data_IF_920668612359
#
_entry.id   IF_920668612359
#
_cell.length_a   1.000
_cell.length_b   1.000
_cell.length_c   1.000
_cell.angle_alpha   90.00
_cell.angle_beta   90.00
_cell.angle_gamma   90.00
#
_symmetry.space_group_name_H-M   'P 1'
#
loop_
_entity.id
_entity.type
_entity.pdbx_description
1 polymer ?
#
# COMPACT_ATOMS: atom_id res chain seq x y z
N UNK A 1 -26.70 64.59 -35.86
CA UNK A 1 -27.38 62.95 -35.69
C UNK A 1 -26.27 62.48 -36.89
N UNK A 2 -25.36 61.62 -36.81
CA UNK A 2 -25.41 60.51 -36.09
C UNK A 2 -24.26 59.85 -36.58
N UNK A 3 -23.57 58.95 -35.19
CA UNK A 3 -22.35 58.34 -35.05
C UNK A 3 -21.16 58.54 -35.03
N UNK A 4 -20.69 58.99 -34.21
CA UNK A 4 -19.06 59.04 -33.96
C UNK A 4 -19.19 57.72 -33.17
N UNK A 5 -17.84 56.97 -33.46
CA UNK A 5 -16.67 55.94 -32.25
C UNK A 5 -17.49 54.72 -31.83
N UNK A 6 -17.22 53.70 -33.04
CA UNK A 6 -17.30 52.31 -32.18
C UNK A 6 -16.60 51.66 -33.88
N UNK A 7 -15.50 51.63 -33.83
CA UNK A 7 -15.03 50.40 -34.25
C UNK A 7 -13.14 50.44 -33.83
N UNK A 8 -13.17 50.21 -32.98
CA UNK A 8 -12.05 49.97 -31.78
C UNK A 8 -11.90 49.05 -30.53
N UNK A 9 -12.73 48.58 -30.48
CA UNK A 9 -13.12 47.71 -28.90
C UNK A 9 -13.73 46.39 -29.30
N UNK A 10 -13.07 45.78 -29.85
CA UNK A 10 -13.51 44.26 -29.36
C UNK A 10 -12.01 43.37 -29.64
N UNK A 11 -10.68 43.76 -28.67
CA UNK A 11 -10.15 42.67 -28.42
C UNK A 11 -9.91 42.02 -27.19
N UNK A 12 -11.38 40.85 -26.39
CA UNK A 12 -11.02 40.63 -25.80
C UNK A 12 -9.99 40.34 -25.32
N UNK A 13 -9.95 40.67 -24.09
CA UNK A 13 -8.69 40.30 -23.39
C UNK A 13 -9.24 38.63 -23.04
N UNK A 14 -9.37 37.60 -23.52
CA UNK A 14 -8.63 36.52 -22.94
C UNK A 14 -7.43 36.62 -21.67
N UNK A 15 -7.53 36.88 -20.40
CA UNK A 15 -6.63 36.36 -19.55
C UNK A 15 -6.53 35.08 -19.15
N UNK A 16 -5.88 34.86 -19.86
CA UNK A 16 -5.99 33.04 -19.23
C UNK A 16 -5.79 33.73 -17.90
N UNK A 17 -5.93 33.71 -17.19
CA UNK A 17 -5.80 32.97 -15.46
C UNK A 17 -5.59 31.25 -15.39
N UNK A 18 -4.36 31.66 -15.67
CA UNK A 18 -2.94 30.46 -15.17
C UNK A 18 -3.74 30.59 -13.71
N UNK A 19 -4.69 29.96 -13.09
CA UNK A 19 -5.23 29.82 -11.69
C UNK A 19 -3.49 29.43 -11.56
N UNK A 20 -2.50 29.45 -11.08
CA UNK A 20 -1.34 29.04 -10.53
C UNK A 20 -2.46 29.39 -8.79
N UNK A 21 -2.28 28.20 -8.72
CA UNK A 21 -3.15 27.81 -7.27
C UNK A 21 -2.05 28.21 -6.52
N UNK A 22 -2.70 28.72 -5.30
CA UNK A 22 -1.31 29.06 -4.25
C UNK A 22 -0.89 27.74 -4.20
N UNK A 23 0.82 28.31 -4.07
CA UNK A 23 1.61 27.45 -3.39
C UNK A 23 0.72 27.17 -2.14
N UNK A 24 1.23 26.09 -1.30
CA UNK A 24 0.58 25.99 0.57
C UNK A 24 1.80 26.61 1.07
N UNK A 25 1.33 27.36 2.57
CA UNK A 25 2.39 27.87 3.45
C UNK A 25 2.81 26.69 4.08
N UNK A 26 4.26 26.57 4.57
CA UNK A 26 4.95 25.94 5.79
C UNK A 26 3.59 25.49 6.89
N UNK A 27 3.02 27.09 7.50
CA UNK A 27 2.13 27.23 8.03
C UNK A 27 0.86 25.58 8.05
N UNK A 28 0.25 25.90 6.57
CA UNK A 28 -0.83 25.67 6.52
C UNK A 28 -0.60 23.79 6.69
N UNK A 29 0.66 23.52 5.57
CA UNK A 29 1.36 22.39 6.05
C UNK A 29 1.35 21.37 7.02
N UNK A 30 2.26 22.58 7.95
CA UNK A 30 2.26 21.71 9.26
C UNK A 30 1.01 21.52 10.04
N UNK A 31 -0.22 22.12 9.80
CA UNK A 31 -1.16 22.00 10.26
C UNK A 31 -2.12 20.78 9.76
N UNK A 32 -1.94 20.95 8.44
CA UNK A 32 -2.21 19.56 7.92
C UNK A 32 -1.93 18.16 8.38
N UNK A 33 -0.72 18.06 8.67
CA UNK A 33 0.05 17.01 9.17
C UNK A 33 -0.40 16.85 10.38
N UNK A 34 -0.74 17.83 11.63
CA UNK A 34 -0.81 17.64 12.37
C UNK A 34 -2.54 16.91 12.53
N UNK A 35 -3.34 17.35 11.91
CA UNK A 35 -4.91 17.22 12.02
C UNK A 35 -4.99 15.76 11.33
N UNK A 36 -4.04 15.14 10.42
CA UNK A 36 -4.15 13.97 10.24
C UNK A 36 -2.98 12.91 10.60
N UNK A 37 -2.40 13.39 12.17
CA UNK A 37 -2.07 12.64 12.97
C UNK A 37 -0.70 11.62 12.34
N UNK A 38 -0.10 12.04 11.47
CA UNK A 38 1.13 11.42 10.84
C UNK A 38 2.25 10.70 11.93
N UNK A 39 2.69 11.57 12.43
CA UNK A 39 3.63 10.81 13.76
C UNK A 39 2.97 9.38 14.46
N UNK A 40 1.69 9.28 14.56
CA UNK A 40 0.78 8.52 15.39
C UNK A 40 0.89 6.81 14.26
N UNK A 41 0.66 7.44 12.66
CA UNK A 41 1.21 6.41 12.15
C UNK A 41 2.39 5.38 11.67
N UNK A 42 3.25 7.03 12.31
CA UNK A 42 4.66 6.45 11.89
C UNK A 42 4.82 5.55 12.97
N UNK A 43 4.89 5.98 14.26
CA UNK A 43 4.74 5.06 15.71
C UNK A 43 4.09 4.03 15.46
N UNK A 44 2.72 3.97 14.82
CA UNK A 44 2.11 2.43 14.73
C UNK A 44 2.56 1.85 13.41
N UNK A 45 3.12 2.10 13.01
CA UNK A 45 3.86 1.55 11.56
C UNK A 45 5.22 0.66 12.07
N UNK A 46 5.98 1.69 13.30
CA UNK A 46 7.20 1.02 13.94
C UNK A 46 6.79 -0.60 14.49
N UNK A 47 5.23 -0.21 15.40
CA UNK A 47 4.91 -1.61 16.38
C UNK A 47 4.98 -2.52 15.41
N UNK A 48 4.11 -2.35 14.32
CA UNK A 48 3.81 -3.08 13.13
C UNK A 48 4.98 -4.25 12.27
N UNK A 49 6.13 -3.62 12.64
CA UNK A 49 7.41 -3.95 11.56
C UNK A 49 8.14 -4.93 12.62
N UNK A 50 8.08 -4.80 14.01
CA UNK A 50 9.10 -5.82 14.57
C UNK A 50 9.05 -7.02 14.49
N UNK A 51 7.74 -8.13 14.35
CA UNK A 51 7.89 -9.42 13.47
C UNK A 51 8.73 -9.57 12.56
N UNK A 52 7.95 -8.63 11.52
CA UNK A 52 8.89 -8.75 10.31
C UNK A 52 10.41 -8.99 10.11
N UNK A 53 10.95 -8.16 11.13
CA UNK A 53 12.31 -7.93 11.70
C UNK A 53 12.49 -9.16 12.14
N UNK A 54 12.34 -9.68 13.32
CA UNK A 54 12.23 -10.79 13.87
C UNK A 54 12.82 -12.08 13.06
N UNK A 55 11.55 -11.90 12.14
CA UNK A 55 11.63 -13.25 10.95
C UNK A 55 12.86 -13.22 10.30
N UNK A 56 13.13 -11.81 9.51
CA UNK A 56 14.00 -11.69 8.63
C UNK A 56 15.47 -11.69 9.13
N UNK A 57 15.60 -11.62 10.64
CA UNK A 57 16.85 -12.34 11.07
C UNK A 57 17.29 -13.33 11.40
N UNK A 58 16.35 -13.68 11.59
CA UNK A 58 16.14 -15.60 11.56
C UNK A 58 16.62 -16.37 10.35
N UNK A 59 15.93 -15.58 9.29
CA UNK A 59 16.23 -16.17 7.78
C UNK A 59 17.79 -15.71 7.63
N UNK A 60 18.16 -14.47 7.92
CA UNK A 60 19.52 -14.17 7.63
C UNK A 60 20.57 -14.98 8.65
N UNK A 61 20.48 -15.02 9.13
CA UNK A 61 21.76 -16.03 10.24
C UNK A 61 21.58 -17.51 9.90
N UNK A 62 20.04 -18.32 9.34
CA UNK A 62 20.24 -19.70 8.60
C UNK A 62 20.98 -19.73 7.53
N UNK A 63 20.94 -18.51 6.92
CA UNK A 63 21.49 -18.45 5.61
C UNK A 63 23.27 -18.33 5.66
N UNK A 64 23.75 -17.73 6.89
CA UNK A 64 25.16 -17.89 7.24
C UNK A 64 25.97 -19.53 7.91
N UNK A 65 24.75 -19.56 9.06
CA UNK A 65 25.53 -20.93 9.00
C UNK A 65 25.02 -22.63 8.73
N UNK A 66 24.44 -21.97 7.48
CA UNK A 66 23.77 -23.27 6.48
C UNK A 66 22.98 -24.68 6.94
N UNK A 67 22.46 -24.35 8.63
CA UNK A 67 21.51 -25.46 9.38
C UNK A 67 20.29 -25.04 9.50
N UNK A 68 19.13 -25.94 9.21
CA UNK A 68 17.95 -25.00 9.19
C UNK A 68 17.53 -25.06 11.03
N UNK A 69 18.08 -25.29 11.74
CA UNK A 69 17.21 -24.92 13.51
C UNK A 69 18.17 -24.21 13.78
N UNK A 70 18.33 -23.35 14.55
CA UNK A 70 19.10 -22.44 15.60
C UNK A 70 19.43 -23.11 16.43
N UNK A 71 20.56 -23.24 17.15
CA UNK A 71 20.81 -23.52 18.34
C UNK A 71 20.20 -22.29 19.23
N UNK A 72 20.79 -22.07 20.34
CA UNK A 72 19.99 -21.05 21.31
C UNK A 72 21.02 -20.20 21.39
N UNK A 73 22.02 -20.01 21.32
CA UNK A 73 23.66 -19.18 20.85
C UNK A 73 23.12 -18.80 19.75
N UNK A 74 22.83 -19.37 18.33
CA UNK A 74 22.67 -18.44 17.42
C UNK A 74 20.92 -17.68 17.17
N UNK A 75 20.14 -18.17 18.25
CA UNK A 75 18.82 -17.29 18.12
C UNK A 75 19.06 -15.80 18.92
N UNK A 76 20.02 -15.97 19.99
CA UNK A 76 20.56 -14.82 20.56
C UNK A 76 21.49 -14.32 19.52
N UNK A 77 21.84 -14.25 18.36
CA UNK A 77 22.56 -13.76 17.43
C UNK A 77 21.22 -12.64 16.57
N UNK A 78 20.06 -13.75 16.31
CA UNK A 78 19.45 -13.53 15.19
C UNK A 78 18.52 -12.45 16.18
N UNK A 79 18.36 -12.48 17.49
CA UNK A 79 17.43 -11.50 18.37
C UNK A 79 18.38 -10.16 18.52
N UNK A 80 19.66 -10.11 18.80
CA UNK A 80 20.54 -9.12 18.18
C UNK A 80 20.10 -8.39 17.28
N UNK A 81 20.13 -9.28 15.75
CA UNK A 81 19.94 -8.84 14.67
C UNK A 81 19.15 -7.88 14.83
N UNK A 82 18.09 -8.32 14.80
CA UNK A 82 16.29 -8.02 14.80
C UNK A 82 16.36 -6.65 15.31
N UNK A 83 16.76 -6.75 17.07
CA UNK A 83 17.09 -5.44 17.61
C UNK A 83 17.92 -4.33 16.87
N UNK A 84 19.20 -4.48 16.01
CA UNK A 84 19.85 -3.39 15.57
C UNK A 84 19.36 -3.22 13.97
N UNK A 85 18.05 -3.81 13.60
CA UNK A 85 16.81 -3.55 12.19
C UNK A 85 16.30 -2.64 12.99
N UNK A 86 15.27 -2.96 14.12
CA UNK A 86 14.29 -2.16 14.82
C UNK A 86 14.73 -0.76 14.82
N UNK A 87 16.44 -0.74 15.84
CA UNK A 87 16.57 0.78 16.65
C UNK A 87 17.30 1.49 14.88
N UNK A 88 17.63 0.97 14.55
CA UNK A 88 17.92 1.35 12.99
C UNK A 88 16.52 2.22 12.16
N UNK A 89 15.29 1.49 12.07
CA UNK A 89 14.04 1.69 11.86
C UNK A 89 13.68 2.54 12.39
N UNK A 90 13.72 3.03 13.98
CA UNK A 90 12.97 4.33 14.84
C UNK A 90 14.27 5.34 14.21
N UNK A 91 15.20 4.89 13.87
CA UNK A 91 16.03 6.43 13.42
C UNK A 91 15.74 6.85 12.63
N UNK A 92 15.32 6.32 11.70
CA UNK A 92 15.03 6.59 10.20
C UNK A 92 13.62 7.43 10.05
N UNK A 93 12.81 6.53 10.97
CA UNK A 93 11.27 6.37 11.11
C UNK A 93 11.24 7.60 12.11
N UNK A 94 12.06 8.82 12.70
CA UNK A 94 12.11 9.58 13.78
C UNK A 94 10.90 10.44 13.02
N UNK A 95 10.19 10.94 14.10
CA UNK A 95 9.26 12.01 13.63
C UNK A 95 9.90 13.24 13.09
N UNK A 96 11.23 13.66 13.42
CA UNK A 96 12.69 14.75 13.19
C UNK A 96 12.69 14.57 12.07
N UNK A 97 13.36 13.60 11.93
CA UNK A 97 13.56 13.06 10.09
C UNK A 97 12.40 13.22 8.90
N UNK A 98 11.02 12.70 9.68
CA UNK A 98 9.79 12.33 8.86
C UNK A 98 9.32 13.48 8.27
N UNK A 99 9.16 14.51 9.32
CA UNK A 99 8.25 15.30 8.98
C UNK A 99 8.72 16.77 8.19
N UNK A 100 10.22 17.11 7.96
CA UNK A 100 10.34 17.64 6.64
C UNK A 100 10.12 17.14 5.29
N UNK A 101 10.16 16.20 5.28
CA UNK A 101 10.10 15.09 4.20
C UNK A 101 8.45 15.14 3.82
N UNK A 102 7.80 14.76 4.77
CA UNK A 102 6.56 15.16 4.15
C UNK A 102 5.80 16.62 4.28
N UNK A 103 6.17 17.69 5.14
CA UNK A 103 6.29 18.94 4.91
C UNK A 103 6.39 18.98 2.44
N UNK A 104 7.85 18.87 2.27
CA UNK A 104 8.13 19.25 1.05
C UNK A 104 7.01 18.51 0.40
N UNK A 105 7.19 17.17 0.36
CA UNK A 105 5.96 16.49 -0.48
C UNK A 105 4.73 17.05 -0.34
N UNK A 106 3.75 17.61 0.78
CA UNK A 106 2.81 17.89 1.04
C UNK A 106 2.57 19.40 0.12
N UNK A 107 3.31 20.33 -0.07
CA UNK A 107 3.72 21.47 -0.17
C UNK A 107 3.94 21.60 -2.20
N UNK A 108 4.81 20.38 -2.57
CA UNK A 108 4.82 20.20 -3.81
C UNK A 108 3.76 19.62 -4.83
N UNK A 109 2.79 18.42 -3.99
CA UNK A 109 2.07 18.27 -4.76
C UNK A 109 0.21 18.82 -4.67
N UNK A 110 0.02 19.43 -3.44
CA UNK A 110 -0.81 20.01 -3.05
C UNK A 110 -0.78 21.46 -3.37
N UNK A 111 -1.81 21.82 -3.89
CA UNK A 111 -2.19 23.00 -4.08
C UNK A 111 -2.58 23.97 -2.49
N UNK A 112 -2.11 25.12 -2.16
CA UNK A 112 -2.88 25.99 -0.74
C UNK A 112 -4.18 25.52 -0.56
N UNK A 113 -4.87 25.79 -1.58
CA UNK A 113 -6.62 25.24 -1.23
C UNK A 113 -6.76 24.07 -1.16
N UNK A 114 -6.17 22.93 -1.84
CA UNK A 114 -6.60 21.86 -1.55
C UNK A 114 -5.98 21.23 -0.26
N UNK A 115 -4.94 21.77 -0.05
CA UNK A 115 -4.45 21.69 2.18
C UNK A 115 -5.15 22.07 2.56
N UNK A 116 -5.88 23.63 2.08
CA UNK A 116 -6.73 23.87 3.35
C UNK A 116 -8.09 23.15 3.60
N UNK A 117 -8.55 23.09 2.12
CA UNK A 117 -9.95 21.67 2.33
C UNK A 117 -9.39 20.60 3.10
N UNK A 118 -8.27 19.99 2.65
CA UNK A 118 -8.08 18.53 3.82
C UNK A 118 -7.81 18.98 4.92
N UNK A 119 -7.75 20.17 5.49
CA UNK A 119 -7.59 20.88 6.90
C UNK A 119 -9.17 20.67 7.81
N UNK A 120 -10.16 21.35 6.75
CA UNK A 120 -10.95 22.06 7.30
C UNK A 120 -11.73 20.67 7.57
N UNK A 121 -11.77 19.37 6.36
CA UNK A 121 -12.19 17.70 6.88
C UNK A 121 -11.80 17.55 7.96
N UNK A 122 -10.28 17.20 7.81
CA UNK A 122 -9.88 16.52 8.85
C UNK A 122 -9.69 16.80 10.17
N UNK A 123 -9.95 18.34 10.11
CA UNK A 123 -10.38 19.05 12.07
C UNK A 123 -11.67 18.55 12.38
N UNK A 124 -12.47 18.43 11.27
CA UNK A 124 -14.02 17.59 11.74
C UNK A 124 -14.01 16.71 12.50
N UNK A 125 -15.04 16.50 13.41
CA UNK A 125 -15.25 15.55 13.95
C UNK A 125 -15.59 14.19 13.10
N UNK A 126 -16.50 14.44 12.60
CA UNK A 126 -16.17 13.41 11.07
C UNK A 126 -15.26 12.86 10.25
N UNK A 127 -14.52 13.40 9.99
CA UNK A 127 -13.22 14.39 8.95
C UNK A 127 -12.01 13.41 10.58
N UNK A 128 -12.10 13.14 11.44
CA UNK A 128 -11.09 12.19 12.69
C UNK A 128 -11.64 10.84 12.77
N UNK A 129 -13.41 11.01 12.78
CA UNK A 129 -13.97 9.69 12.81
C UNK A 129 -13.76 8.72 11.86
N UNK A 130 -13.18 9.13 10.68
CA UNK A 130 -13.26 8.30 9.12
C UNK A 130 -11.30 8.57 9.31
N UNK A 131 -10.73 9.38 9.70
CA UNK A 131 -9.34 9.19 9.60
C UNK A 131 -8.94 7.91 10.68
N UNK A 132 -9.52 7.59 11.67
CA UNK A 132 -9.16 6.63 12.49
C UNK A 132 -9.77 5.36 12.08
N UNK A 133 -11.25 5.58 11.40
CA UNK A 133 -11.44 3.75 11.30
C UNK A 133 -10.84 3.42 9.82
N UNK A 134 -10.11 4.82 8.87
CA UNK A 134 -9.35 4.30 7.52
C UNK A 134 -8.99 2.94 7.59
N UNK A 135 -8.05 3.08 8.21
CA UNK A 135 -7.16 1.24 8.80
C UNK A 135 -7.48 -0.06 9.01
N UNK A 136 -9.02 0.23 9.72
CA UNK A 136 -10.09 -0.90 9.89
C UNK A 136 -10.63 -0.86 8.66
N UNK A 137 -11.05 -0.22 7.91
CA UNK A 137 -12.01 0.04 6.32
C UNK A 137 -10.84 -0.83 5.64
N UNK A 138 -9.51 -0.58 5.64
CA UNK A 138 -8.03 -1.89 4.61
C UNK A 138 -8.14 -2.63 5.27
N UNK A 139 -8.47 -3.20 6.55
CA UNK A 139 -7.93 -4.20 7.17
C UNK A 139 -8.80 -5.36 6.63
N UNK A 140 -10.61 -4.99 6.87
CA UNK A 140 -11.72 -5.72 6.54
C UNK A 140 -11.62 -5.80 5.20
N UNK A 141 -11.35 -4.72 4.43
CA UNK A 141 -11.41 -4.88 2.92
C UNK A 141 -10.55 -6.18 2.63
N UNK A 142 -9.34 -6.32 2.93
CA UNK A 142 -7.97 -7.23 2.81
C UNK A 142 -8.48 -8.59 3.00
N UNK A 143 -9.49 -8.74 4.66
CA UNK A 143 -9.88 -10.11 4.60
C UNK A 143 -10.87 -10.61 4.03
N UNK A 144 -11.66 -9.90 3.06
CA UNK A 144 -12.84 -10.50 2.45
C UNK A 144 -12.15 -10.65 1.23
N UNK A 145 -11.07 -9.80 0.41
CA UNK A 145 -10.62 -10.49 -0.46
C UNK A 145 -9.85 -11.41 -0.66
N UNK A 146 -9.02 -11.80 0.50
CA UNK A 146 -8.47 -13.11 0.57
C UNK A 146 -9.25 -14.71 0.79
N UNK A 147 -10.33 -13.97 1.25
CA UNK A 147 -11.45 -15.30 1.29
C UNK A 147 -12.20 -15.33 -0.03
N UNK A 148 -12.47 -14.28 -0.47
CA UNK A 148 -12.22 -14.72 -2.31
C UNK A 148 -11.63 -15.44 -3.22
N UNK A 149 -10.15 -14.79 -3.12
CA UNK A 149 -8.52 -15.88 -3.44
C UNK A 149 -8.92 -17.08 -2.95
N UNK A 150 -9.05 -17.53 -1.54
CA UNK A 150 -9.19 -19.09 -1.03
C UNK A 150 -10.41 -19.75 -1.84
N UNK A 151 -11.73 -18.69 -2.05
CA UNK A 151 -12.60 -19.57 -3.17
C UNK A 151 -12.14 -20.30 -4.47
N UNK A 152 -10.99 -19.14 -4.92
CA UNK A 152 -10.97 -18.91 -6.19
C UNK A 152 -9.78 -20.28 -6.23
N UNK A 153 -9.00 -20.54 -5.45
CA UNK A 153 -7.96 -21.74 -5.26
C UNK A 153 -8.76 -22.95 -5.20
N UNK A 154 -9.71 -22.93 -4.23
CA UNK A 154 -10.39 -24.25 -3.69
C UNK A 154 -11.52 -24.78 -4.99
N UNK A 155 -12.04 -23.98 -5.86
CA UNK A 155 -12.04 -24.22 -7.35
C UNK A 155 -11.66 -24.62 -8.74
N UNK A 156 -10.31 -23.92 -8.70
CA UNK A 156 -9.51 -24.49 -9.03
C UNK A 156 -8.73 -25.58 -8.79
N UNK A 157 -8.95 -26.22 -7.39
CA UNK A 157 -8.03 -27.57 -7.31
C UNK A 157 -9.41 -28.64 -7.65
N UNK A 158 -11.16 -27.87 -7.25
CA UNK A 158 -11.58 -29.02 -8.42
C UNK A 158 -11.26 -29.31 -9.55
N UNK A 159 -11.09 -28.37 -10.20
CA UNK A 159 -11.41 -28.08 -12.11
C UNK A 159 -9.94 -29.13 -11.97
N UNK A 160 -8.94 -29.13 -11.56
CA UNK A 160 -7.68 -29.89 -11.63
C UNK A 160 -7.80 -31.14 -11.71
N UNK A 161 -8.94 -31.73 -10.68
CA UNK A 161 -9.26 -32.90 -9.99
C UNK A 161 -9.89 -33.45 -11.01
N UNK A 162 -10.99 -32.49 -11.68
CA UNK A 162 -11.93 -33.47 -12.66
C UNK A 162 -11.09 -33.83 -13.93
N UNK A 163 -9.88 -32.56 -14.24
CA UNK A 163 -9.23 -32.57 -15.38
C UNK A 163 -8.38 -33.93 -15.22
N UNK A 164 -7.83 -34.99 -14.09
CA UNK A 164 -6.96 -35.94 -14.27
C UNK A 164 -8.24 -36.87 -14.34
N UNK A 165 -9.15 -36.92 -14.01
CA UNK A 165 -9.77 -38.07 -13.67
C UNK A 165 -10.00 -38.31 -15.49
N UNK A 166 -10.65 -37.46 -15.90
CA UNK A 166 -10.96 -37.22 -17.57
C UNK A 166 -9.70 -37.63 -18.16
N UNK A 167 -8.50 -37.37 -17.75
CA UNK A 167 -7.50 -37.58 -18.42
C UNK A 167 -7.53 -39.08 -18.44
N UNK A 168 -7.47 -40.09 -16.92
CA UNK A 168 -7.13 -41.56 -16.43
C UNK A 168 -8.20 -42.18 -17.41
N UNK A 169 -9.59 -41.69 -17.41
CA UNK A 169 -10.78 -42.05 -18.70
C UNK A 169 -10.17 -42.26 -19.85
N UNK A 170 -9.65 -41.18 -20.35
CA UNK A 170 -8.75 -41.58 -21.69
C UNK A 170 -7.31 -41.97 -21.95
N UNK A 171 -7.05 -42.36 -21.28
CA UNK A 171 -6.03 -43.31 -21.29
C UNK A 171 -6.08 -44.52 -21.09
N UNK A 172 -7.17 -45.14 -20.21
CA UNK A 172 -7.86 -46.41 -20.08
C UNK A 172 -7.88 -46.79 -21.43
N UNK A 173 -9.49 -46.03 -22.20
CA UNK A 173 -9.93 -45.85 -23.33
C UNK A 173 -8.75 -46.63 -24.48
N UNK A 174 -7.88 -45.66 -24.37
CA UNK A 174 -7.10 -45.86 -25.27
C UNK A 174 -5.93 -47.34 -25.35
N UNK A 175 -6.13 -47.79 -24.22
CA UNK A 175 -5.32 -48.70 -24.10
C UNK A 175 -6.14 -50.27 -24.19
N UNK A 176 -7.42 -50.02 -23.90
CA UNK A 176 -8.56 -51.15 -24.63
C UNK A 176 -8.59 -51.09 -26.02
N UNK A 177 -8.69 -50.39 -26.44
CA UNK A 177 -8.69 -50.36 -28.11
C UNK A 177 -7.33 -51.09 -29.00
N UNK A 178 -6.31 -50.58 -28.37
CA UNK A 178 -5.42 -51.69 -28.45
C UNK A 178 -5.34 -53.25 -28.84
N UNK A 179 -6.14 -53.84 -27.67
CA UNK A 179 -6.41 -54.96 -27.48
C UNK A 179 -7.02 -55.89 -27.96
N UNK A 180 -8.39 -55.09 -28.11
CA UNK A 180 -9.20 -55.46 -29.46
C UNK A 180 -8.48 -55.96 -30.77
N UNK A 181 -7.02 -54.99 -31.47
CA UNK A 181 -6.53 -55.39 -32.59
C UNK A 181 -5.78 -56.51 -32.59
N UNK A 182 -5.87 -57.56 -31.51
CA UNK A 182 -4.40 -58.35 -31.29
C UNK A 182 -5.09 -59.97 -31.54
N UNK A 183 -6.68 -59.67 -31.73
CA UNK A 183 -7.11 -61.01 -31.70
C UNK A 183 -7.84 -61.45 -33.14
N UNK A 184 -7.05 -61.27 -34.31
CA UNK A 184 -7.02 -61.86 -35.44
C UNK A 184 -6.40 -62.20 -36.32
#
# INVERSE_FOLDING_TARGET
MKITTILSITLLILINQKSFAKQATEQSVNQLIQVMNINSVLQETLKQIRPQMDQNAYVTVKSIIKHDQLSPQEQIVANELADQMYQQSVKILAWEQMKPIYEKVYREVYSGEEVQAQIDFYSSEIGQSILRKSPLVAQESMKIINTQIGKILQTQEKDLQKLNLKLGRVLISKNDGVSIIRSV
#
